data_IF_802607362512
#
_entry.id   IF_802607362512
#
_cell.length_a   1.000
_cell.length_b   1.000
_cell.length_c   1.000
_cell.angle_alpha   90.00
_cell.angle_beta   90.00
_cell.angle_gamma   90.00
#
_symmetry.space_group_name_H-M   'P 1'
#
loop_
_entity.id
_entity.type
_entity.pdbx_description
1 polymer ?
#
# COMPACT_ATOMS: atom_id res chain seq x y z
N UNK A 1 -11.49 43.11 -19.09
CA UNK A 1 -10.71 42.30 -19.37
C UNK A 1 -10.44 42.87 -21.24
N UNK A 2 -9.56 43.30 -21.76
CA UNK A 2 -9.34 44.01 -23.01
C UNK A 2 -9.11 43.11 -24.19
N UNK A 3 -9.47 43.86 -25.32
CA UNK A 3 -9.57 42.96 -26.69
C UNK A 3 -8.38 42.20 -26.82
N UNK A 4 -7.10 43.04 -26.46
CA UNK A 4 -5.78 42.55 -26.65
C UNK A 4 -5.73 41.21 -25.74
N UNK A 5 -6.06 41.18 -24.59
CA UNK A 5 -6.10 40.03 -23.83
C UNK A 5 -6.45 38.94 -24.06
N UNK A 6 -7.58 39.07 -24.53
CA UNK A 6 -8.17 37.59 -25.81
C UNK A 6 -7.47 36.95 -26.68
N UNK A 7 -7.17 38.58 -27.81
CA UNK A 7 -6.33 37.24 -28.46
C UNK A 7 -4.91 37.00 -27.88
N UNK A 8 -4.67 37.75 -27.08
CA UNK A 8 -3.37 36.86 -26.58
C UNK A 8 -3.70 35.35 -26.13
N UNK A 9 -4.69 35.04 -25.43
CA UNK A 9 -5.15 34.28 -24.54
C UNK A 9 -5.10 33.17 -25.78
N UNK A 10 -5.85 33.74 -26.90
CA UNK A 10 -5.82 32.50 -28.16
C UNK A 10 -4.70 32.12 -28.84
N UNK A 11 -4.07 33.18 -29.24
CA UNK A 11 -2.61 32.47 -29.76
C UNK A 11 -1.61 31.92 -28.93
N UNK A 12 -1.76 32.31 -27.01
CA UNK A 12 -1.38 30.97 -26.19
C UNK A 12 -1.70 29.51 -26.71
N UNK A 13 -3.48 29.45 -26.26
CA UNK A 13 -3.97 28.39 -26.51
C UNK A 13 -3.88 27.50 -27.77
N UNK A 14 -3.31 28.43 -29.10
CA UNK A 14 -2.76 27.28 -30.05
C UNK A 14 -1.15 27.33 -30.30
N UNK A 15 -0.61 27.94 -29.13
CA UNK A 15 0.71 27.57 -29.11
C UNK A 15 1.29 27.02 -28.35
N UNK A 16 0.31 26.59 -27.00
CA UNK A 16 0.70 25.68 -25.68
C UNK A 16 0.16 24.19 -25.96
N UNK A 17 0.49 23.62 -26.81
CA UNK A 17 0.17 22.00 -26.60
C UNK A 17 0.57 21.59 -25.59
N UNK A 18 -0.07 22.25 -24.43
CA UNK A 18 0.87 21.48 -22.70
C UNK A 18 -1.00 21.69 -22.00
N UNK A 19 -1.25 20.68 -21.33
CA UNK A 19 -2.26 20.12 -21.03
C UNK A 19 -2.37 21.39 -19.14
N UNK A 20 -1.57 22.10 -19.20
CA UNK A 20 -0.94 22.59 -17.68
C UNK A 20 -0.70 23.93 -17.69
N UNK A 21 -0.29 24.70 -19.49
CA UNK A 21 -0.76 25.71 -19.77
C UNK A 21 -1.38 26.72 -19.74
N UNK A 22 -1.64 27.77 -18.18
CA UNK A 22 -2.89 28.68 -17.85
C UNK A 22 -2.34 29.98 -18.47
N UNK A 23 -2.97 31.01 -18.69
CA UNK A 23 -2.29 31.81 -19.77
C UNK A 23 -2.15 32.98 -18.63
N UNK A 24 -1.12 33.09 -18.04
CA UNK A 24 -0.67 34.62 -17.29
C UNK A 24 -0.46 35.57 -18.29
N UNK A 25 -1.43 36.78 -18.05
CA UNK A 25 -1.20 38.02 -18.11
C UNK A 25 0.53 38.66 -18.19
N UNK A 26 0.57 38.03 -16.67
CA UNK A 26 2.05 39.04 -16.01
C UNK A 26 3.23 38.58 -16.14
N UNK A 27 3.18 37.07 -17.23
CA UNK A 27 4.74 36.09 -17.85
C UNK A 27 4.80 36.06 -19.05
N UNK A 28 3.35 36.57 -19.78
CA UNK A 28 4.08 36.71 -21.28
C UNK A 28 5.05 37.83 -22.10
N UNK A 29 5.88 37.09 -22.33
CA UNK A 29 7.12 37.67 -23.60
C UNK A 29 8.63 37.77 -22.36
N UNK A 30 9.21 36.58 -22.28
CA UNK A 30 10.85 36.95 -21.74
C UNK A 30 11.57 35.75 -21.49
N UNK A 31 10.87 34.02 -22.37
CA UNK A 31 11.89 33.34 -22.51
C UNK A 31 11.32 32.81 -23.99
N UNK A 32 11.79 33.27 -24.88
CA UNK A 32 12.43 32.54 -26.28
C UNK A 32 13.61 32.22 -26.08
N UNK A 33 14.03 30.87 -25.62
CA UNK A 33 15.24 30.53 -25.92
C UNK A 33 15.23 29.98 -26.88
N UNK A 34 15.99 30.42 -27.83
CA UNK A 34 16.68 29.97 -29.51
C UNK A 34 17.27 28.51 -28.89
N UNK A 35 17.32 28.05 -29.98
CA UNK A 35 17.91 26.66 -30.12
C UNK A 35 19.19 27.03 -30.57
N UNK A 36 20.23 26.63 -29.50
CA UNK A 36 21.53 26.26 -29.86
C UNK A 36 21.90 24.64 -30.51
N UNK A 37 21.85 24.41 -31.56
CA UNK A 37 22.67 23.20 -32.13
C UNK A 37 23.32 23.59 -32.71
N UNK A 38 24.65 23.75 -32.41
CA UNK A 38 26.40 22.98 -33.26
C UNK A 38 26.46 21.92 -33.20
N UNK A 39 26.04 20.67 -33.92
CA UNK A 39 27.47 19.66 -34.35
C UNK A 39 28.75 20.01 -34.30
N UNK A 40 29.26 19.64 -33.67
CA UNK A 40 30.96 19.37 -33.82
C UNK A 40 30.80 17.84 -33.89
N UNK A 41 31.28 17.31 -35.44
CA UNK A 41 31.09 16.04 -35.93
C UNK A 41 32.58 16.13 -36.96
N UNK A 42 33.61 15.53 -36.05
CA UNK A 42 34.63 15.07 -36.72
C UNK A 42 35.16 13.86 -35.51
N UNK A 43 35.47 12.75 -35.99
CA UNK A 43 35.92 11.80 -36.91
C UNK A 43 37.13 11.51 -36.97
N UNK A 44 36.70 10.01 -35.67
CA UNK A 44 38.64 8.84 -35.78
C UNK A 44 37.88 7.63 -36.10
N UNK A 45 38.45 6.54 -36.55
CA UNK A 45 38.12 5.07 -37.89
C UNK A 45 38.18 4.25 -36.77
N UNK A 46 37.71 3.50 -36.94
CA UNK A 46 38.24 2.00 -37.16
C UNK A 46 38.48 1.19 -35.52
N UNK A 47 37.75 0.59 -35.43
CA UNK A 47 38.34 -0.96 -35.31
C UNK A 47 37.59 -2.09 -34.53
N UNK A 48 36.43 -2.74 -34.36
CA UNK A 48 36.37 -3.90 -34.01
C UNK A 48 37.06 -4.84 -33.15
N UNK A 49 36.36 -4.62 -31.69
CA UNK A 49 37.08 -6.24 -30.84
C UNK A 49 36.33 -6.51 -29.34
N UNK A 50 35.48 -7.06 -28.85
CA UNK A 50 35.07 -7.97 -27.55
C UNK A 50 35.27 -7.06 -26.36
N UNK A 51 34.16 -7.25 -25.86
CA UNK A 51 34.07 -7.47 -24.14
C UNK A 51 34.97 -6.22 -23.33
N UNK A 52 33.62 -5.57 -22.36
CA UNK A 52 33.88 -4.67 -22.23
C UNK A 52 33.10 -4.63 -20.46
N UNK A 53 33.86 -5.35 -19.70
CA UNK A 53 33.37 -5.57 -18.45
C UNK A 53 32.64 -4.26 -17.87
N UNK A 54 31.28 -3.59 -17.29
CA UNK A 54 30.59 -2.54 -17.15
C UNK A 54 31.85 -2.32 -15.17
N UNK A 55 32.63 -1.93 -15.47
CA UNK A 55 33.29 -1.56 -14.03
C UNK A 55 32.37 -0.28 -13.18
N UNK A 56 31.53 -0.43 -12.58
CA UNK A 56 30.77 0.74 -11.91
C UNK A 56 31.22 1.53 -10.99
N UNK A 57 31.82 2.97 -11.43
CA UNK A 57 32.71 3.24 -10.44
C UNK A 57 31.15 3.78 -9.94
N UNK A 58 31.73 4.40 -8.81
CA UNK A 58 30.64 4.79 -7.38
C UNK A 58 30.61 6.40 -8.24
N UNK A 59 29.57 7.08 -8.72
CA UNK A 59 29.29 8.47 -8.80
C UNK A 59 28.03 8.67 -7.43
N UNK A 60 29.60 9.25 -6.81
CA UNK A 60 28.47 10.08 -5.25
C UNK A 60 27.69 11.33 -5.89
N UNK A 61 26.75 11.00 -5.58
CA UNK A 61 25.09 11.71 -6.28
C UNK A 61 23.95 11.04 -5.77
N UNK A 62 23.57 11.73 -4.85
CA UNK A 62 22.66 10.97 -3.87
C UNK A 62 20.80 11.39 -4.85
N UNK A 63 21.08 11.91 -6.03
CA UNK A 63 20.08 12.83 -6.63
C UNK A 63 19.50 11.90 -7.71
N UNK A 64 20.31 10.85 -8.34
CA UNK A 64 19.90 10.11 -9.40
C UNK A 64 19.20 8.60 -8.89
N UNK A 65 19.21 8.34 -7.88
CA UNK A 65 18.64 7.13 -7.47
C UNK A 65 17.42 6.99 -7.39
N UNK A 66 17.09 5.27 -7.92
CA UNK A 66 15.85 4.82 -8.90
C UNK A 66 15.27 5.40 -10.12
N UNK A 67 16.07 6.23 -10.60
CA UNK A 67 16.03 6.54 -11.85
C UNK A 67 16.21 5.72 -12.95
N UNK A 68 17.17 4.94 -12.64
CA UNK A 68 17.85 4.53 -14.05
C UNK A 68 16.48 2.66 -14.15
N UNK A 69 16.06 2.71 -12.88
CA UNK A 69 14.84 1.87 -12.33
C UNK A 69 13.87 2.21 -13.28
N UNK A 70 13.26 3.22 -12.61
CA UNK A 70 12.05 3.72 -13.44
C UNK A 70 12.00 3.86 -14.81
N UNK A 71 13.02 4.00 -15.44
CA UNK A 71 13.32 4.05 -16.91
C UNK A 71 13.03 2.66 -17.81
N UNK A 72 14.02 1.95 -16.94
CA UNK A 72 13.83 0.15 -17.17
C UNK A 72 12.16 -0.20 -16.64
N UNK A 73 12.05 -0.05 -15.66
CA UNK A 73 10.76 -0.90 -15.41
C UNK A 73 9.59 -0.19 -16.09
N UNK A 74 9.36 1.30 -16.76
CA UNK A 74 8.25 1.59 -17.50
C UNK A 74 8.51 1.25 -19.00
N UNK A 75 10.19 0.82 -19.76
CA UNK A 75 9.91 0.36 -20.83
C UNK A 75 9.61 -0.96 -21.03
N UNK A 76 9.84 -1.80 -19.80
CA UNK A 76 9.25 -3.48 -19.86
C UNK A 76 7.71 -3.37 -19.42
N UNK A 77 6.92 -2.12 -18.95
CA UNK A 77 5.48 -2.40 -18.70
C UNK A 77 4.89 -1.79 -19.90
N UNK A 78 5.80 -0.84 -20.55
CA UNK A 78 5.07 -0.11 -21.99
C UNK A 78 5.01 -1.17 -23.03
N UNK A 79 6.13 -2.26 -22.99
CA UNK A 79 6.17 -3.33 -24.19
C UNK A 79 4.92 -4.77 -23.59
N UNK A 80 4.83 -4.54 -22.60
CA UNK A 80 3.92 -5.55 -22.06
C UNK A 80 2.55 -5.01 -22.48
N UNK A 81 1.86 -3.78 -22.17
CA UNK A 81 0.85 -3.17 -22.47
C UNK A 81 0.48 -3.26 -23.90
N UNK A 82 1.86 -3.12 -24.99
CA UNK A 82 1.25 -2.95 -26.15
C UNK A 82 1.29 -4.26 -26.92
N UNK A 83 1.69 -5.50 -25.94
CA UNK A 83 1.31 -7.06 -26.35
C UNK A 83 -0.12 -7.43 -25.50
N UNK A 84 0.27 -6.88 -24.62
CA UNK A 84 -1.50 -7.44 -24.01
C UNK A 84 -2.36 -6.81 -23.93
N UNK A 85 -2.77 -5.25 -23.53
CA UNK A 85 -3.77 -4.92 -23.28
C UNK A 85 -3.44 -3.24 -23.69
N UNK A 86 -4.00 -3.54 -25.04
CA UNK A 86 -4.08 -1.80 -25.45
C UNK A 86 -4.95 -0.70 -25.13
N UNK A 87 -6.01 -1.40 -24.06
CA UNK A 87 -7.21 -0.35 -23.28
C UNK A 87 -6.39 0.27 -22.68
N UNK A 88 -5.73 -0.83 -21.90
CA UNK A 88 -4.73 0.23 -20.38
C UNK A 88 -3.72 0.95 -21.03
N UNK A 89 -3.18 0.49 -22.27
CA UNK A 89 -2.04 1.18 -22.76
C UNK A 89 -2.38 2.83 -23.39
N UNK A 90 -3.64 2.93 -23.81
CA UNK A 90 -4.57 3.89 -24.45
C UNK A 90 -5.27 4.56 -23.04
N UNK A 91 -5.09 4.39 -21.87
CA UNK A 91 -6.01 5.44 -21.14
C UNK A 91 -4.60 5.88 -20.08
N UNK A 92 -3.08 5.93 -20.35
CA UNK A 92 -2.25 6.21 -19.73
C UNK A 92 -2.07 7.74 -20.35
N UNK A 93 -1.65 8.85 -19.65
CA UNK A 93 -1.60 10.14 -20.51
C UNK A 93 -0.57 10.49 -20.67
N UNK A 94 -0.43 11.72 -21.31
CA UNK A 94 0.80 12.35 -21.88
C UNK A 94 1.82 12.59 -21.08
N UNK A 95 2.86 12.47 -21.17
CA UNK A 95 3.91 13.24 -19.89
C UNK A 95 4.06 14.90 -19.49
N UNK A 96 4.05 14.89 -18.07
CA UNK A 96 3.79 15.87 -17.85
C UNK A 96 5.37 16.55 -17.69
N UNK A 97 5.35 17.76 -18.60
CA UNK A 97 6.05 19.13 -18.12
C UNK A 97 7.15 19.69 -17.04
N UNK A 98 8.71 19.85 -17.05
CA UNK A 98 9.21 20.33 -15.73
C UNK A 98 8.20 21.69 -15.57
N UNK A 99 7.69 21.97 -16.29
CA UNK A 99 6.77 23.41 -15.36
C UNK A 99 5.82 22.97 -14.39
N UNK A 100 5.19 21.87 -14.75
CA UNK A 100 3.64 21.06 -14.04
C UNK A 100 4.30 20.37 -12.75
N UNK A 101 5.33 19.92 -12.95
CA UNK A 101 5.94 18.94 -11.76
C UNK A 101 6.60 20.49 -11.15
N UNK A 102 7.56 21.25 -11.19
CA UNK A 102 7.50 22.75 -10.94
C UNK A 102 6.42 23.33 -9.85
N UNK A 103 5.60 23.46 -10.51
CA UNK A 103 3.75 24.17 -9.79
C UNK A 103 3.64 23.03 -8.66
N UNK A 104 3.57 22.02 -9.41
CA UNK A 104 3.28 20.72 -7.99
C UNK A 104 4.26 21.19 -6.66
N UNK A 105 5.04 20.95 -6.93
CA UNK A 105 6.19 20.80 -5.38
C UNK A 105 5.58 22.25 -4.95
N UNK A 106 6.19 23.25 -5.73
CA UNK A 106 5.21 24.88 -5.04
C UNK A 106 4.22 24.53 -4.07
N UNK A 107 3.05 23.73 -5.18
CA UNK A 107 1.45 23.79 -4.39
C UNK A 107 1.66 23.11 -3.11
N UNK A 108 2.25 22.15 -3.21
CA UNK A 108 2.17 20.88 -1.97
C UNK A 108 3.65 21.09 -1.31
N UNK A 109 4.26 22.43 -1.42
CA UNK A 109 5.59 22.81 -0.86
C UNK A 109 6.55 22.06 -0.77
N UNK A 110 6.73 20.96 -1.26
CA UNK A 110 7.58 20.00 -1.29
C UNK A 110 8.15 19.37 -2.39
N UNK A 111 9.76 18.70 -2.37
CA UNK A 111 10.10 18.23 -2.93
C UNK A 111 9.69 17.04 -3.39
N UNK A 112 9.80 16.71 -4.82
CA UNK A 112 10.11 14.80 -5.21
C UNK A 112 11.03 14.76 -4.92
N UNK A 113 11.59 13.47 -4.84
CA UNK A 113 12.84 12.58 -5.20
C UNK A 113 13.00 12.63 -6.61
N UNK A 114 14.16 12.41 -7.60
CA UNK A 114 14.37 12.33 -8.83
C UNK A 114 13.98 11.40 -9.45
N UNK A 115 13.74 10.02 -9.07
CA UNK A 115 12.67 9.07 -9.42
C UNK A 115 11.50 9.45 -9.91
N UNK A 116 10.64 9.63 -9.20
CA UNK A 116 9.68 10.55 -8.94
C UNK A 116 9.03 11.48 -10.16
N UNK A 117 9.91 12.12 -10.17
CA UNK A 117 10.17 13.54 -11.13
C UNK A 117 10.13 12.56 -12.53
N UNK A 118 11.28 11.75 -12.89
CA UNK A 118 11.44 10.99 -14.28
C UNK A 118 9.87 10.38 -14.56
N UNK A 119 9.18 9.89 -13.49
CA UNK A 119 8.20 9.02 -14.03
C UNK A 119 7.06 10.32 -14.55
N UNK A 120 6.90 11.16 -13.67
CA UNK A 120 6.06 12.26 -14.15
C UNK A 120 6.47 12.58 -15.32
N UNK A 121 7.81 12.53 -15.92
CA UNK A 121 8.15 12.81 -17.17
C UNK A 121 7.70 11.52 -18.61
N UNK A 122 7.42 10.96 -17.89
CA UNK A 122 6.94 9.37 -18.59
C UNK A 122 5.35 9.03 -18.91
N UNK A 123 5.09 9.83 -17.33
CA UNK A 123 3.35 9.54 -17.50
C UNK A 123 2.66 10.22 -16.99
N UNK A 124 1.37 10.94 -16.89
CA UNK A 124 0.64 11.94 -16.11
C UNK A 124 -0.34 11.09 -15.19
N UNK A 125 -0.03 9.77 -15.33
CA UNK A 125 -1.25 8.88 -14.64
C UNK A 125 -2.29 8.40 -15.44
N UNK A 126 -3.37 7.95 -15.18
CA UNK A 126 -4.73 7.16 -15.98
C UNK A 126 -5.28 8.46 -16.29
N UNK A 127 -6.10 8.72 -17.35
CA UNK A 127 -7.43 9.21 -17.39
C UNK A 127 -8.33 9.11 -16.63
N UNK A 128 -9.34 9.45 -15.86
CA UNK A 128 -10.34 9.28 -15.07
C UNK A 128 -11.45 9.30 -15.96
N UNK A 129 -11.39 10.44 -17.40
CA UNK A 129 -12.50 10.50 -18.31
C UNK A 129 -12.39 9.48 -19.49
N UNK A 130 -12.77 8.29 -19.03
CA UNK A 130 -13.39 7.20 -20.08
C UNK A 130 -14.16 7.01 -20.00
N UNK A 131 -15.84 6.90 -20.70
CA UNK A 131 -16.93 6.38 -20.50
C UNK A 131 -16.61 4.59 -20.41
N UNK A 132 -15.11 4.55 -20.81
CA UNK A 132 -14.99 2.75 -20.89
C UNK A 132 -14.11 2.43 -19.77
N UNK A 133 -14.91 2.31 -18.69
CA UNK A 133 -14.23 1.63 -17.72
C UNK A 133 -13.15 1.06 -17.42
N UNK A 134 -12.09 1.89 -17.50
CA UNK A 134 -10.89 1.61 -17.84
C UNK A 134 -10.49 1.35 -16.12
N UNK A 135 -9.95 -0.46 -16.01
CA UNK A 135 -8.72 -0.51 -14.76
C UNK A 135 -8.10 0.10 -14.71
N UNK A 136 -7.32 0.09 -13.54
CA UNK A 136 -5.89 0.66 -12.83
C UNK A 136 -5.12 -0.71 -13.35
N UNK A 137 -4.49 0.57 -13.68
CA UNK A 137 -2.90 -0.28 -14.41
C UNK A 137 -2.28 -1.18 -13.38
N UNK A 138 -2.25 -1.05 -12.22
CA UNK A 138 -1.44 -1.65 -11.11
C UNK A 138 -2.25 -2.93 -10.22
N UNK A 139 -2.80 -3.84 -11.22
CA UNK A 139 -3.50 -4.63 -10.94
C UNK A 139 -5.19 -4.22 -9.96
N UNK A 140 -5.99 -3.60 -11.33
CA UNK A 140 -6.68 -2.72 -10.75
C UNK A 140 -6.77 -1.36 -9.96
N UNK A 141 -5.59 -1.16 -9.28
CA UNK A 141 -5.08 0.34 -8.73
C UNK A 141 -5.00 0.94 -9.91
N UNK A 142 -5.61 2.92 -9.84
CA UNK A 142 -5.32 3.19 -10.41
C UNK A 142 -4.45 4.50 -10.04
N UNK A 143 -3.00 4.45 -11.49
CA UNK A 143 -2.41 5.77 -11.68
C UNK A 143 -2.56 7.10 -11.50
N UNK A 144 -3.07 7.89 -10.52
CA UNK A 144 -3.54 9.05 -10.67
C UNK A 144 -2.53 9.95 -11.24
N UNK A 145 -3.28 11.25 -12.15
CA UNK A 145 -2.39 12.40 -12.57
C UNK A 145 -2.48 13.31 -11.29
N UNK A 146 -1.20 14.32 -11.61
CA UNK A 146 -0.92 15.65 -10.72
C UNK A 146 -2.11 16.38 -9.72
N UNK A 147 -2.63 16.55 -10.74
CA UNK A 147 -4.06 17.42 -10.32
C UNK A 147 -4.51 16.39 -9.06
N UNK A 148 -4.93 15.15 -9.42
CA UNK A 148 -5.59 14.34 -8.33
C UNK A 148 -4.54 14.59 -7.33
N UNK A 149 -3.57 13.76 -7.43
CA UNK A 149 -2.27 14.11 -6.43
C UNK A 149 -2.09 15.10 -5.79
N UNK A 150 -2.18 16.50 -6.22
CA UNK A 150 -2.59 17.59 -5.40
C UNK A 150 -3.98 17.51 -4.67
N UNK A 151 -4.88 17.21 -4.67
CA UNK A 151 -6.26 17.67 -4.73
C UNK A 151 -6.23 16.63 -3.25
N UNK A 152 -5.67 15.38 -3.63
CA UNK A 152 -5.69 14.12 -2.32
C UNK A 152 -4.43 14.34 -1.63
N UNK A 153 -3.72 14.88 -2.23
CA UNK A 153 -2.75 15.08 -0.71
C UNK A 153 -2.65 16.62 0.05
N UNK A 154 -3.75 17.54 -0.08
CA UNK A 154 -4.37 18.49 0.58
C UNK A 154 -5.49 18.31 1.79
N UNK A 155 -6.34 17.31 0.88
CA UNK A 155 -7.05 16.42 1.43
C UNK A 155 -6.59 15.35 2.95
N UNK A 156 -5.69 15.10 2.73
CA UNK A 156 -5.11 14.15 3.47
C UNK A 156 -4.06 14.99 4.61
N UNK A 157 -3.70 16.09 4.31
CA UNK A 157 -2.61 16.96 5.29
C UNK A 157 -3.95 17.73 5.98
N UNK A 158 -5.71 17.96 5.35
CA UNK A 158 -6.66 18.24 6.68
C UNK A 158 -6.96 17.49 7.28
N UNK A 159 -6.80 16.02 7.20
CA UNK A 159 -6.82 14.71 8.20
C UNK A 159 -5.84 14.80 8.95
N UNK A 160 -4.90 15.03 8.66
CA UNK A 160 -3.50 14.69 9.73
C UNK A 160 -3.24 16.28 10.45
N UNK A 161 -3.60 17.17 9.96
CA UNK A 161 -3.92 18.77 10.61
C UNK A 161 -5.27 18.25 12.28
N UNK A 162 -5.63 18.01 11.34
CA UNK A 162 -7.21 17.38 12.49
C UNK A 162 -6.87 16.47 13.24
N UNK A 163 -5.87 15.56 13.19
CA UNK A 163 -5.43 14.82 14.02
C UNK A 163 -4.38 15.29 15.15
N UNK A 164 -3.71 16.11 14.63
CA UNK A 164 -2.57 17.02 15.82
C UNK A 164 -3.02 17.90 16.55
N UNK A 165 -4.33 18.07 15.95
CA UNK A 165 -5.32 19.58 17.03
C UNK A 165 -5.60 18.89 18.23
N UNK A 166 -6.55 17.84 17.41
CA UNK A 166 -6.83 16.45 18.54
C UNK A 166 -6.27 16.31 20.13
N UNK A 167 -5.13 15.58 19.43
CA UNK A 167 -3.59 15.43 20.60
C UNK A 167 -3.05 16.72 21.18
N UNK A 168 -3.06 17.72 20.84
CA UNK A 168 -2.60 19.04 21.65
C UNK A 168 -3.70 19.14 22.89
N UNK A 169 -4.90 19.12 21.96
CA UNK A 169 -5.77 19.59 23.30
C UNK A 169 -6.07 18.29 24.09
N UNK A 170 -6.06 16.98 23.43
CA UNK A 170 -6.07 16.12 24.77
C UNK A 170 -4.91 16.39 25.54
N UNK A 171 -3.63 16.11 24.93
CA UNK A 171 -2.52 16.62 26.12
C UNK A 171 -2.82 17.34 26.80
N UNK A 172 -3.18 18.72 26.30
CA UNK A 172 -3.33 19.92 27.51
C UNK A 172 -4.41 19.33 28.75
N UNK A 173 -5.27 18.89 27.55
CA UNK A 173 -6.48 18.49 28.82
C UNK A 173 -5.86 17.13 29.95
N UNK A 174 -4.90 16.33 29.81
CA UNK A 174 -4.14 15.29 30.18
C UNK A 174 -3.03 16.23 31.68
N UNK A 175 -2.44 17.48 30.70
CA UNK A 175 -1.96 18.08 31.63
C UNK A 175 -2.81 19.06 32.51
N UNK A 176 -3.43 19.56 31.96
CA UNK A 176 -4.39 20.25 33.24
C UNK A 176 -5.03 19.49 34.38
N UNK A 177 -5.31 18.01 34.08
CA UNK A 177 -5.69 17.41 35.21
C UNK A 177 -4.38 16.46 35.83
N UNK A 178 -3.81 16.38 35.29
CA UNK A 178 -2.46 16.45 36.29
C UNK A 178 -1.92 17.34 37.24
N UNK A 179 -1.96 18.52 36.95
CA UNK A 179 -1.66 19.75 37.28
C UNK A 179 -2.54 20.10 38.20
N UNK A 180 -3.61 19.43 38.44
CA UNK A 180 -4.70 20.00 39.63
C UNK A 180 -5.45 21.22 39.20
N UNK A 181 -5.63 21.52 38.28
CA UNK A 181 -6.46 23.11 37.59
C UNK A 181 -7.81 22.44 37.25
N UNK A 182 -8.05 21.31 37.29
CA UNK A 182 -9.66 20.76 37.17
C UNK A 182 -10.35 20.80 38.01
N UNK A 183 -10.40 21.78 39.13
CA UNK A 183 -11.06 21.86 40.55
C UNK A 183 -11.62 23.02 40.50
N UNK A 184 -12.16 23.92 39.58
CA UNK A 184 -12.71 24.78 40.04
C UNK A 184 -14.06 25.16 38.45
N UNK A 185 -15.14 24.49 38.51
CA UNK A 185 -16.29 24.72 38.08
C UNK A 185 -17.03 26.16 38.05
N UNK A 186 -16.50 26.48 37.20
CA UNK A 186 -17.62 27.55 37.10
C UNK A 186 -18.66 27.78 36.32
N UNK A 187 -19.84 27.28 37.29
CA UNK A 187 -21.29 27.73 37.26
C UNK A 187 -22.21 26.44 36.41
N UNK A 188 -22.88 25.63 37.69
CA UNK A 188 -24.25 25.17 37.42
C UNK A 188 -24.75 24.72 38.64
N UNK A 189 -25.06 25.76 38.78
CA UNK A 189 -26.09 25.90 39.86
C UNK A 189 -27.66 24.73 40.00
N UNK A 190 -27.53 23.62 40.07
CA UNK A 190 -28.85 23.13 39.72
C UNK A 190 -28.58 21.70 40.21
N UNK A 191 -28.93 20.65 41.00
CA UNK A 191 -28.95 19.13 41.18
C UNK A 191 -29.02 18.42 40.28
N UNK A 192 -28.05 17.83 40.10
CA UNK A 192 -28.70 16.54 39.03
C UNK A 192 -26.85 15.34 39.78
N UNK A 193 -27.42 13.81 40.37
CA UNK A 193 -26.10 13.39 40.08
C UNK A 193 -26.50 12.74 39.22
N UNK A 194 -25.70 13.19 38.23
CA UNK A 194 -24.91 12.41 36.90
C UNK A 194 -23.77 11.68 37.91
N UNK A 195 -23.83 10.11 38.03
CA UNK A 195 -23.08 9.43 37.86
C UNK A 195 -21.90 9.47 36.56
N UNK A 196 -21.01 10.28 37.01
CA UNK A 196 -19.50 10.45 36.29
C UNK A 196 -18.97 8.79 35.68
N UNK A 197 -19.58 9.00 34.39
CA UNK A 197 -19.75 7.88 33.57
C UNK A 197 -17.65 8.42 32.80
N UNK A 198 -16.44 7.72 33.72
CA UNK A 198 -15.21 8.10 33.17
C UNK A 198 -15.62 8.13 31.51
N UNK A 199 -15.19 9.65 30.97
CA UNK A 199 -15.04 9.37 29.05
C UNK A 199 -13.90 8.31 28.93
N UNK A 200 -14.61 7.09 28.46
CA UNK A 200 -13.94 6.25 27.76
C UNK A 200 -13.34 7.19 26.62
N UNK A 201 -12.28 7.35 26.50
CA UNK A 201 -11.51 7.79 25.22
C UNK A 201 -11.82 6.95 24.12
N UNK A 202 -13.21 7.22 23.26
CA UNK A 202 -12.88 6.75 22.04
C UNK A 202 -12.06 6.78 21.51
N UNK A 203 -11.22 5.96 21.42
CA UNK A 203 -10.04 6.50 20.10
C UNK A 203 -10.15 6.08 18.70
N UNK A 204 -10.67 7.35 18.21
CA UNK A 204 -11.62 7.15 16.94
C UNK A 204 -10.99 6.04 15.76
N UNK A 205 -9.91 5.85 15.90
CA UNK A 205 -8.84 5.15 15.43
C UNK A 205 -8.37 4.12 15.94
N UNK A 206 -8.12 2.62 15.23
CA UNK A 206 -7.34 1.72 15.75
C UNK A 206 -6.08 2.25 16.03
N UNK A 207 -5.26 1.42 16.99
CA UNK A 207 -3.77 1.59 16.85
C UNK A 207 -3.00 1.07 15.76
N UNK A 208 -2.03 2.52 15.55
CA UNK A 208 -1.19 2.43 14.10
C UNK A 208 -0.03 2.02 14.37
N UNK A 209 0.67 1.07 13.43
CA UNK A 209 1.86 0.69 13.43
C UNK A 209 3.12 0.65 11.83
N UNK A 210 4.10 0.49 12.15
CA UNK A 210 4.66 0.02 10.48
C UNK A 210 5.16 -1.03 10.61
N UNK A 211 5.86 -1.38 9.53
CA UNK A 211 6.19 -3.15 9.00
C UNK A 211 7.59 -2.44 7.89
N UNK A 212 8.78 -2.66 7.92
CA UNK A 212 9.34 -2.86 9.03
C UNK A 212 8.89 -1.87 10.37
N UNK A 213 9.19 -1.91 11.75
CA UNK A 213 9.37 -1.17 12.75
C UNK A 213 9.77 0.24 12.45
N UNK A 214 9.06 1.19 12.81
CA UNK A 214 10.20 2.66 12.86
C UNK A 214 10.35 3.47 11.39
N UNK A 215 10.08 2.52 10.25
CA UNK A 215 10.02 2.73 9.16
C UNK A 215 9.53 3.92 8.61
N UNK A 216 7.89 3.42 8.91
CA UNK A 216 7.14 4.85 8.66
C UNK A 216 6.72 5.67 10.16
N UNK A 217 5.79 6.44 10.59
CA UNK A 217 5.33 6.81 11.49
C UNK A 217 4.14 6.16 11.83
N UNK A 218 3.82 5.63 13.12
CA UNK A 218 2.43 4.81 13.42
C UNK A 218 1.52 5.77 13.81
N UNK A 219 1.24 6.63 12.56
CA UNK A 219 -0.09 7.74 12.65
C UNK A 219 -1.34 7.12 11.21
N UNK A 220 -2.60 7.49 11.96
CA UNK A 220 -3.69 7.33 10.79
C UNK A 220 -2.75 8.06 9.05
N UNK A 221 -2.70 9.68 9.34
CA UNK A 221 -2.23 10.45 8.38
C UNK A 221 -1.02 11.22 8.24
N UNK A 222 -0.28 11.58 7.48
CA UNK A 222 0.96 12.36 7.40
C UNK A 222 0.54 13.67 6.13
N UNK A 223 1.64 15.12 6.64
CA UNK A 223 1.43 15.67 5.42
C UNK A 223 2.53 15.37 4.58
N UNK A 224 2.89 14.68 4.48
CA UNK A 224 4.30 14.23 3.84
C UNK A 224 4.16 13.09 3.43
N UNK A 225 3.02 12.40 3.47
CA UNK A 225 2.70 11.73 2.77
C UNK A 225 2.27 11.10 1.23
N UNK A 226 3.02 11.35 -0.02
CA UNK A 226 2.05 11.88 -1.31
C UNK A 226 1.41 10.61 -1.70
N UNK A 227 -0.05 10.34 -1.83
CA UNK A 227 -0.58 9.31 -2.77
C UNK A 227 -0.36 9.46 -4.47
N UNK A 228 0.27 8.38 -4.86
CA UNK A 228 0.22 8.21 -6.35
C UNK A 228 -0.83 7.29 -6.76
N UNK A 229 -0.68 5.98 -6.23
CA UNK A 229 -1.79 5.05 -6.95
C UNK A 229 -3.14 4.74 -6.28
N UNK A 230 -4.18 4.51 -6.13
CA UNK A 230 -5.06 5.09 -5.64
C UNK A 230 -6.38 3.60 -5.90
N UNK A 231 -7.10 3.14 -5.10
CA UNK A 231 -8.19 2.43 -5.26
C UNK A 231 -8.92 3.08 -5.70
N UNK A 232 -9.43 3.95 -5.13
CA UNK A 232 -10.58 4.84 -5.19
C UNK A 232 -11.20 5.01 -4.50
N UNK A 233 -11.06 3.93 -3.09
CA UNK A 233 -11.89 3.92 -1.91
C UNK A 233 -11.15 4.66 -0.68
N UNK A 234 -9.74 5.13 -1.22
CA UNK A 234 -9.28 5.67 0.31
C UNK A 234 -7.92 4.75 0.63
N UNK A 235 -7.47 4.51 -0.01
CA UNK A 235 -6.52 3.52 0.54
C UNK A 235 -5.53 3.77 -0.84
N UNK A 236 -4.24 3.90 -0.48
CA UNK A 236 -3.12 4.13 -1.49
C UNK A 236 -1.65 3.58 -1.39
N UNK A 237 -1.00 3.24 -2.59
CA UNK A 237 0.60 3.61 -2.93
C UNK A 237 0.92 5.00 -2.99
N UNK A 238 2.00 5.20 -2.24
CA UNK A 238 2.87 6.85 -2.73
C UNK A 238 4.26 6.54 -1.56
N UNK A 239 4.47 7.45 -1.88
CA UNK A 239 6.19 8.14 -1.33
C UNK A 239 5.55 8.91 -0.16
N UNK A 240 6.66 8.20 0.85
CA UNK A 240 6.97 9.09 2.33
C UNK A 240 8.73 9.89 1.73
N UNK A 241 7.94 11.39 2.06
CA UNK A 241 9.37 12.14 2.38
C UNK A 241 9.26 12.84 3.82
N UNK A 242 8.91 12.00 4.49
CA UNK A 242 9.43 12.16 5.96
C UNK A 242 9.27 10.73 6.90
N UNK A 243 10.62 10.03 6.18
CA UNK A 243 10.36 8.74 6.88
C UNK A 243 10.61 8.91 8.61
N UNK A 244 10.23 7.94 9.24
CA UNK A 244 10.77 7.85 10.85
C UNK A 244 11.93 7.75 11.08
N UNK A 245 12.56 8.73 11.79
CA UNK A 245 13.92 9.35 12.75
C UNK A 245 13.83 8.67 13.41
N UNK A 246 14.74 7.59 13.73
CA UNK A 246 15.13 7.06 14.85
C UNK A 246 16.29 7.60 15.41
N UNK A 247 15.73 7.87 16.88
CA UNK A 247 16.75 7.99 17.66
C UNK A 247 17.80 6.84 18.11
N UNK A 248 17.49 5.70 17.97
CA UNK A 248 18.39 4.65 18.37
C UNK A 248 18.79 3.69 16.57
N UNK A 249 20.33 3.69 17.18
CA UNK A 249 21.18 3.37 16.25
C UNK A 249 21.24 2.27 15.71
N UNK A 250 19.68 1.16 15.89
CA UNK A 250 19.70 -0.32 15.57
C UNK A 250 18.58 -0.92 15.02
N UNK A 251 17.92 0.04 14.55
CA UNK A 251 16.63 -0.53 14.39
C UNK A 251 16.69 0.88 12.67
N UNK A 252 16.32 -0.41 11.76
CA UNK A 252 15.93 0.07 10.37
C UNK A 252 15.38 1.35 10.05
N UNK A 253 16.22 2.63 9.50
CA UNK A 253 15.67 3.90 9.35
C UNK A 253 15.38 3.82 8.37
N UNK A 254 13.74 4.61 8.30
CA UNK A 254 12.89 5.15 7.24
C UNK A 254 14.28 5.57 6.44
N UNK A 255 13.68 5.69 4.61
CA UNK A 255 14.52 6.06 3.42
C UNK A 255 13.63 7.17 3.25
N UNK A 256 14.33 8.72 2.82
CA UNK A 256 13.88 9.58 2.33
C UNK A 256 12.92 9.04 0.72
N UNK A 257 11.69 9.50 0.87
CA UNK A 257 11.53 8.89 -0.79
C UNK A 257 11.14 7.17 -0.95
N UNK A 258 11.38 6.80 0.13
CA UNK A 258 10.81 5.48 0.11
C UNK A 258 8.77 5.32 -0.14
N UNK A 259 8.72 4.02 -0.58
CA UNK A 259 7.44 3.62 -0.95
C UNK A 259 6.03 2.75 -0.03
N UNK A 260 5.38 3.29 0.07
CA UNK A 260 4.48 3.12 1.15
C UNK A 260 2.93 2.51 0.90
N UNK A 261 2.62 1.91 1.36
CA UNK A 261 0.98 1.79 1.77
C UNK A 261 0.19 2.30 3.30
N UNK A 262 -0.63 2.97 2.90
CA UNK A 262 -1.28 3.67 3.55
C UNK A 262 -2.84 4.54 3.30
N UNK A 263 -3.15 4.59 4.38
CA UNK A 263 -4.93 5.34 3.86
C UNK A 263 -5.69 4.59 4.91
N UNK A 264 -7.07 4.44 3.95
CA UNK A 264 -8.59 4.22 5.08
C UNK A 264 -8.47 2.22 6.00
N UNK A 265 -7.68 1.77 4.82
CA UNK A 265 -7.57 -0.10 5.80
C UNK A 265 -6.33 -0.31 5.94
N UNK A 266 -5.22 1.00 5.96
CA UNK A 266 -3.83 0.89 6.79
C UNK A 266 -3.97 1.26 7.66
N UNK A 267 -4.50 0.44 9.16
CA UNK A 267 -3.89 0.73 10.27
C UNK A 267 -2.26 0.62 10.55
N UNK A 268 -1.58 -0.49 9.65
CA UNK A 268 0.01 -0.68 9.94
C UNK A 268 0.16 -0.17 8.16
N UNK A 269 0.95 0.46 8.54
CA UNK A 269 2.06 1.12 7.40
C UNK A 269 2.90 0.14 6.86
N UNK A 270 3.36 -0.46 5.82
CA UNK A 270 4.01 -1.11 5.00
C UNK A 270 5.00 -0.26 4.28
N UNK A 271 6.10 -0.25 4.35
CA UNK A 271 7.51 -0.09 3.52
C UNK A 271 7.55 -0.83 2.30
N UNK A 272 7.17 -0.78 1.43
CA UNK A 272 7.12 -2.06 0.08
C UNK A 272 8.59 -1.58 -0.68
N UNK A 273 9.12 -0.61 -1.02
CA UNK A 273 10.29 -0.37 -1.19
C UNK A 273 11.16 1.06 -1.07
N UNK A 274 12.18 0.86 -1.50
CA UNK A 274 13.28 2.13 -0.72
C UNK A 274 12.72 3.33 -2.12
N UNK A 275 12.83 2.87 -3.00
CA UNK A 275 12.50 4.24 -4.48
C UNK A 275 11.20 3.61 -5.12
N UNK A 276 10.78 4.95 -5.68
CA UNK A 276 9.54 4.44 -6.79
C UNK A 276 10.12 3.68 -7.58
N UNK A 277 11.52 3.77 -8.15
CA UNK A 277 11.66 2.81 -9.38
C UNK A 277 11.77 1.17 -8.81
N UNK A 278 12.43 1.11 -8.07
CA UNK A 278 12.61 -0.30 -7.55
C UNK A 278 10.78 -0.84 -7.22
N UNK A 279 9.91 -0.33 -6.75
CA UNK A 279 8.46 -0.46 -6.55
C UNK A 279 7.87 -0.95 -8.06
N UNK A 280 8.68 0.10 -9.25
CA UNK A 280 8.34 -0.22 -10.54
C UNK A 280 8.98 -1.41 -11.32
N UNK A 281 9.88 -2.02 -10.52
CA UNK A 281 10.78 -2.99 -11.32
C UNK A 281 10.12 -4.49 -10.53
N UNK A 282 9.66 -3.75 -8.95
CA UNK A 282 8.65 -5.53 -8.65
C UNK A 282 7.43 -5.50 -9.36
N UNK A 283 6.82 -4.36 -9.85
CA UNK A 283 5.04 -4.61 -10.82
C UNK A 283 6.10 -5.02 -11.88
N UNK A 284 6.92 -4.76 -12.76
CA UNK A 284 7.27 -5.33 -14.04
C UNK A 284 7.68 -6.43 -13.89
N UNK A 285 8.57 -7.17 -13.26
CA UNK A 285 8.89 -8.77 -12.62
C UNK A 285 7.84 -9.79 -12.44
N UNK A 286 6.52 -8.78 -11.45
CA UNK A 286 5.31 -9.84 -11.78
C UNK A 286 4.94 -10.10 -13.17
N UNK A 287 4.69 -8.93 -13.92
CA UNK A 287 4.26 -8.93 -15.63
C UNK A 287 4.70 -10.03 -16.34
N UNK A 288 6.29 -9.78 -15.90
CA UNK A 288 7.08 -10.97 -17.16
C UNK A 288 7.13 -12.05 -16.30
N UNK A 289 7.09 -12.63 -14.95
CA UNK A 289 6.23 -13.28 -14.48
C UNK A 289 5.46 -14.61 -15.01
N UNK A 290 4.45 -13.44 -15.44
CA UNK A 290 3.00 -14.11 -15.64
C UNK A 290 2.42 -14.02 -14.52
N UNK A 291 2.51 -13.18 -13.16
CA UNK A 291 1.23 -12.97 -12.72
C UNK A 291 0.20 -12.34 -12.75
N UNK A 292 -0.37 -12.65 -13.43
CA UNK A 292 -1.59 -11.89 -14.26
C UNK A 292 -2.69 -12.36 -14.59
N UNK A 293 -3.54 -12.27 -14.35
CA UNK A 293 -4.69 -12.61 -15.75
C UNK A 293 -5.16 -11.27 -16.57
N UNK A 294 -6.13 -11.09 -17.42
CA UNK A 294 -6.76 -10.49 -17.85
C UNK A 294 -7.79 -10.75 -18.46
N UNK A 295 -8.93 -10.05 -17.44
CA UNK A 295 -10.04 -10.10 -17.82
C UNK A 295 -11.11 -9.19 -18.70
N UNK A 296 -12.67 -9.58 -19.24
CA UNK A 296 -13.18 -9.07 -20.03
C UNK A 296 -14.50 -9.01 -19.79
N UNK A 297 -15.18 -8.20 -19.59
CA UNK A 297 -16.56 -7.70 -19.74
C UNK A 297 -17.01 -8.23 -20.71
N UNK A 298 -16.62 -8.78 -21.63
CA UNK A 298 -18.16 -9.71 -23.22
C UNK A 298 -18.18 -10.94 -22.90
N UNK A 299 -18.19 -11.25 -21.33
CA UNK A 299 -19.16 -12.57 -21.26
C UNK A 299 -20.34 -12.49 -21.12
N UNK A 300 -21.02 -10.68 -21.15
CA UNK A 300 -22.16 -10.29 -21.21
C UNK A 300 -22.79 -9.84 -22.47
N UNK A 301 -23.06 -10.72 -23.38
CA UNK A 301 -23.62 -10.51 -24.17
C UNK A 301 -24.70 -8.95 -25.05
N UNK A 302 -24.62 -8.10 -23.83
CA UNK A 302 -26.27 -7.19 -23.84
C UNK A 302 -25.55 -5.64 -23.36
N UNK A 303 -24.25 -5.66 -23.30
CA UNK A 303 -23.19 -4.44 -23.33
C UNK A 303 -22.92 -3.54 -24.47
N UNK A 304 -23.43 -2.91 -25.00
CA UNK A 304 -23.10 -1.92 -26.33
C UNK A 304 -22.42 -0.66 -25.81
N UNK A 305 -20.92 -1.08 -24.83
CA UNK A 305 -19.88 0.35 -24.91
C UNK A 305 -19.29 -0.22 -23.81
N UNK A 306 -17.92 -0.32 -24.23
CA UNK A 306 -16.60 -0.13 -23.70
C UNK A 306 -15.84 -1.92 -23.33
N UNK A 307 -15.03 -2.61 -24.29
CA UNK A 307 -14.57 -3.80 -23.77
C UNK A 307 -13.64 -3.42 -22.34
N UNK A 308 -13.71 -3.57 -21.22
CA UNK A 308 -13.44 -3.17 -19.98
C UNK A 308 -12.00 -4.32 -19.63
N UNK A 309 -11.10 -4.08 -19.62
CA UNK A 309 -9.85 -5.03 -19.97
C UNK A 309 -9.42 -4.61 -18.56
N UNK A 310 -9.70 -5.93 -17.70
CA UNK A 310 -9.39 -5.63 -15.77
C UNK A 310 -7.75 -6.59 -16.05
N UNK A 311 -7.20 -6.09 -15.24
CA UNK A 311 -6.12 -6.67 -15.06
C UNK A 311 -5.75 -7.18 -13.42
N UNK A 312 -5.88 -8.39 -13.43
CA UNK A 312 -6.09 -8.75 -12.18
C UNK A 312 -4.43 -9.66 -11.65
N UNK A 313 -3.95 -9.41 -10.31
CA UNK A 313 -2.73 -10.12 -9.82
C UNK A 313 -3.41 -12.12 -9.78
N UNK A 314 -3.03 -12.72 -10.24
CA UNK A 314 -3.15 -14.30 -10.35
C UNK A 314 -1.69 -14.60 -10.01
N UNK A 315 -1.30 -15.48 -9.10
CA UNK A 315 -0.23 -15.98 -9.15
C UNK A 315 0.12 -17.17 -9.89
N UNK A 316 0.99 -17.38 -10.72
CA UNK A 316 1.52 -18.54 -11.64
C UNK A 316 1.71 -19.97 -10.70
N UNK A 317 2.10 -20.02 -10.27
CA UNK A 317 1.98 -20.96 -9.46
C UNK A 317 0.96 -21.41 -8.60
N UNK A 318 0.17 -21.15 -7.71
CA UNK A 318 -0.72 -21.61 -6.88
C UNK A 318 -2.04 -21.19 -7.97
N UNK A 319 -2.17 -20.43 -8.81
CA UNK A 319 -3.12 -20.09 -9.89
C UNK A 319 -4.22 -19.27 -8.76
N UNK A 320 -3.93 -18.78 -7.76
CA UNK A 320 -4.86 -17.92 -6.81
C UNK A 320 -4.57 -16.71 -6.91
N UNK A 321 -5.88 -15.85 -7.46
CA UNK A 321 -6.19 -14.63 -7.62
C UNK A 321 -5.88 -13.68 -5.94
N UNK A 322 -5.42 -12.71 -6.03
CA UNK A 322 -5.12 -11.79 -4.74
C UNK A 322 -4.80 -10.67 -4.99
N UNK A 323 -5.71 -9.87 -4.05
CA UNK A 323 -5.74 -8.17 -4.13
C UNK A 323 -4.67 -7.49 -4.06
N UNK A 324 -3.79 -6.83 -4.72
CA UNK A 324 -2.14 -6.54 -4.75
C UNK A 324 -1.51 -6.16 -3.75
N UNK A 325 -2.80 -5.20 -2.77
CA UNK A 325 -2.37 -4.79 -1.47
C UNK A 325 -1.79 -5.70 -0.83
N UNK A 326 -2.72 -6.72 -0.61
CA UNK A 326 -2.23 -8.03 0.06
C UNK A 326 -1.14 -8.78 -0.49
N UNK A 327 -0.77 -9.05 -1.44
CA UNK A 327 0.65 -9.10 -2.28
C UNK A 327 1.95 -8.86 -1.62
N UNK A 328 1.76 -7.36 -2.01
CA UNK A 328 2.67 -6.04 -1.24
C UNK A 328 2.91 -6.68 0.23
N UNK A 329 1.36 -6.47 0.82
CA UNK A 329 1.62 -7.07 2.01
C UNK A 329 2.35 -7.99 3.02
N UNK A 330 2.66 -9.15 2.02
CA UNK A 330 2.47 -10.54 2.24
C UNK A 330 4.01 -10.33 2.08
N UNK A 331 4.47 -9.88 0.90
CA UNK A 331 6.12 -9.76 0.79
C UNK A 331 7.01 -8.76 1.84
N UNK A 332 6.19 -7.91 2.17
CA UNK A 332 6.85 -6.99 3.06
C UNK A 332 6.98 -7.77 4.53
N UNK A 333 6.02 -8.63 4.85
CA UNK A 333 6.06 -9.08 6.15
C UNK A 333 6.65 -10.57 6.23
N UNK A 334 6.86 -10.84 5.27
CA UNK A 334 7.62 -12.09 5.32
C UNK A 334 9.53 -11.90 4.47
N UNK A 335 9.55 -10.37 4.23
CA UNK A 335 11.21 -10.09 3.59
C UNK A 335 11.38 -9.77 5.31
N UNK A 336 10.93 -9.18 6.03
CA UNK A 336 10.67 -8.52 7.43
C UNK A 336 10.94 -9.50 8.01
N UNK A 337 10.58 -10.62 8.25
CA UNK A 337 10.37 -11.20 9.22
C UNK A 337 11.81 -12.46 8.87
N UNK A 338 11.98 -12.55 7.56
CA UNK A 338 13.45 -13.06 7.27
C UNK A 338 14.69 -12.25 7.87
N UNK A 339 14.55 -11.12 7.62
CA UNK A 339 15.49 -10.72 8.55
C UNK A 339 15.72 -10.44 10.30
N UNK A 340 14.38 -10.87 10.73
CA UNK A 340 15.16 -10.86 12.04
C UNK A 340 16.12 -11.71 12.96
N UNK A 341 17.09 -11.53 13.80
CA UNK A 341 17.60 -12.03 14.00
C UNK A 341 16.80 -13.02 15.62
N UNK A 342 17.39 -14.04 16.43
CA UNK A 342 16.54 -14.63 17.89
C UNK A 342 16.36 -13.19 18.66
N UNK A 343 17.53 -12.57 18.77
CA UNK A 343 16.88 -11.39 19.83
C UNK A 343 16.10 -10.23 19.39
N UNK A 344 15.77 -9.54 18.26
CA UNK A 344 14.65 -8.91 17.30
C UNK A 344 13.43 -9.81 17.91
N UNK A 345 13.43 -11.22 17.44
CA UNK A 345 12.08 -11.59 17.85
C UNK A 345 11.38 -11.82 19.14
N UNK A 346 12.87 -11.39 20.20
CA UNK A 346 12.69 -11.31 21.44
C UNK A 346 11.62 -10.02 21.74
N UNK A 347 12.02 -9.19 21.40
CA UNK A 347 11.82 -6.90 21.55
C UNK A 347 10.04 -7.51 21.80
N UNK A 348 9.93 -6.71 22.68
CA UNK A 348 8.44 -6.46 23.21
C UNK A 348 7.34 -5.99 21.68
N UNK A 349 8.05 -4.71 21.20
CA UNK A 349 7.38 -4.43 20.35
C UNK A 349 7.56 -4.85 19.00
N UNK A 350 8.29 -6.09 18.30
CA UNK A 350 8.16 -6.79 17.71
C UNK A 350 7.54 -8.25 18.06
N UNK A 351 7.35 -8.72 18.57
CA UNK A 351 6.14 -9.45 19.06
C UNK A 351 4.81 -8.87 19.27
N UNK A 352 4.39 -7.89 19.73
CA UNK A 352 3.45 -7.04 19.76
C UNK A 352 3.39 -6.89 18.36
N UNK A 353 3.90 -6.09 17.84
CA UNK A 353 3.63 -5.92 15.84
C UNK A 353 3.10 -7.73 15.31
N UNK A 354 3.79 -8.87 15.40
CA UNK A 354 3.55 -9.79 15.13
C UNK A 354 2.24 -10.63 15.70
N UNK A 355 2.03 -10.56 16.55
CA UNK A 355 0.70 -10.56 16.78
C UNK A 355 -0.22 -10.41 16.74
N UNK A 356 -0.37 -8.31 16.06
CA UNK A 356 -1.06 -7.66 15.08
C UNK A 356 -1.29 -8.39 13.78
N UNK A 357 -0.37 -8.70 13.24
CA UNK A 357 -0.27 -9.57 12.01
C UNK A 357 -0.80 -10.27 12.24
N UNK A 358 -0.82 -11.39 12.80
CA UNK A 358 -1.66 -12.34 12.72
C UNK A 358 -2.91 -12.31 13.00
N UNK A 359 -3.41 -11.81 13.81
CA UNK A 359 -5.07 -11.24 14.13
C UNK A 359 -5.40 -10.61 12.66
N UNK A 360 -4.53 -9.86 11.96
CA UNK A 360 -5.43 -9.38 10.30
C UNK A 360 -4.88 -9.91 8.91
N UNK A 361 -3.87 -11.17 9.06
CA UNK A 361 -3.80 -11.92 8.10
C UNK A 361 -3.02 -13.33 8.51
N UNK A 362 -4.49 -14.25 8.57
CA UNK A 362 -4.42 -15.47 9.85
C UNK A 362 -3.66 -16.65 8.88
N UNK A 363 -3.50 -16.24 7.54
CA UNK A 363 -2.92 -17.41 6.31
C UNK A 363 -1.52 -16.89 6.38
N UNK A 364 -0.75 -16.46 7.23
CA UNK A 364 0.50 -16.41 7.26
C UNK A 364 1.38 -16.64 8.35
N UNK A 365 2.17 -18.37 7.93
CA UNK A 365 2.71 -18.96 9.19
C UNK A 365 3.95 -18.01 9.46
N UNK A 366 3.72 -17.59 10.63
CA UNK A 366 4.54 -16.70 11.43
C UNK A 366 4.95 -17.52 12.55
N UNK A 367 6.21 -17.51 12.96
CA UNK A 367 6.91 -18.13 13.75
C UNK A 367 6.51 -17.85 15.17
N UNK A 368 5.88 -19.38 15.69
CA UNK A 368 4.62 -19.29 17.22
C UNK A 368 5.09 -18.46 18.58
N UNK A 369 5.33 -17.83 18.65
CA UNK A 369 5.75 -16.14 20.27
C UNK A 369 5.91 -17.87 21.20
N UNK A 370 7.02 -17.54 22.53
CA UNK A 370 6.94 -18.44 23.07
C UNK A 370 6.02 -18.73 24.29
N UNK A 371 4.54 -17.66 24.68
CA UNK A 371 3.61 -17.62 24.62
C UNK A 371 2.77 -18.61 24.12
N UNK A 372 2.78 -19.04 22.92
CA UNK A 372 2.13 -19.70 22.16
C UNK A 372 2.43 -21.25 22.17
N UNK A 373 3.88 -21.15 22.17
CA UNK A 373 4.26 -22.66 22.43
C UNK A 373 3.55 -23.11 24.09
N UNK A 374 3.64 -22.25 24.56
CA UNK A 374 3.27 -22.21 25.99
C UNK A 374 1.97 -22.67 26.17
N UNK A 375 1.14 -22.09 25.82
CA UNK A 375 -0.38 -22.16 25.59
C UNK A 375 -0.68 -23.42 24.64
N UNK A 376 0.45 -23.92 24.09
CA UNK A 376 -0.22 -25.32 22.67
C UNK A 376 0.79 -26.44 23.65
N UNK A 377 1.72 -26.09 24.43
CA UNK A 377 1.78 -27.46 25.28
C UNK A 377 0.69 -28.07 26.55
N UNK A 378 0.10 -26.56 27.04
CA UNK A 378 -0.78 -26.86 27.92
C UNK A 378 -1.86 -27.45 27.14
N UNK A 379 -2.44 -27.07 26.58
CA UNK A 379 -3.80 -27.48 25.46
C UNK A 379 -2.93 -29.07 25.25
N UNK A 380 -1.84 -29.31 25.13
CA UNK A 380 -1.37 -30.76 24.97
C UNK A 380 -1.73 -31.60 26.14
N UNK A 381 -0.66 -30.72 26.89
CA UNK A 381 -1.00 -31.33 28.60
C UNK A 381 -2.38 -31.47 29.12
N UNK A 382 -3.41 -30.83 28.56
CA UNK A 382 -4.71 -31.26 28.96
C UNK A 382 -5.25 -32.29 28.31
N UNK A 383 -4.85 -32.48 26.91
CA UNK A 383 -5.99 -33.54 26.07
C UNK A 383 -5.21 -34.66 26.42
N UNK A 384 -4.20 -34.59 26.91
CA UNK A 384 -3.02 -36.02 27.65
C UNK A 384 -3.95 -36.26 29.21
N UNK A 385 -4.64 -35.20 30.01
CA UNK A 385 -5.17 -35.34 30.81
C UNK A 385 -6.61 -35.91 30.88
N UNK A 386 -7.15 -35.55 29.55
CA UNK A 386 -8.65 -36.17 29.50
C UNK A 386 -8.72 -37.80 29.05
N UNK A 387 -8.04 -37.73 28.61
CA UNK A 387 -7.72 -38.96 28.09
C UNK A 387 -7.04 -40.27 29.06
N UNK A 388 -6.42 -39.97 30.54
CA UNK A 388 -5.77 -40.39 31.60
C UNK A 388 -6.88 -40.56 32.44
N UNK A 389 -8.13 -39.70 32.79
CA UNK A 389 -9.09 -39.45 33.39
C UNK A 389 -10.70 -40.72 32.90
N UNK A 390 -10.27 -42.27 32.48
CA UNK A 390 -11.37 -42.62 33.14
C UNK A 390 -10.44 -44.05 33.77
N UNK A 391 -11.32 -44.65 35.01
CA UNK A 391 -11.19 -45.58 35.51
C UNK A 391 -12.38 -46.63 35.67
N UNK A 392 -12.30 -47.51 34.78
CA UNK A 392 -13.24 -48.50 34.14
C UNK A 392 -13.77 -49.21 35.72
N UNK A 393 -15.06 -48.92 36.17
CA UNK A 393 -15.93 -49.55 37.24
C UNK A 393 -16.02 -50.90 37.05
N UNK A 394 -15.12 -51.83 37.52
CA UNK A 394 -15.59 -53.10 38.25
C UNK A 394 -17.22 -53.26 38.25
N UNK A 395 -17.48 -53.69 37.98
CA UNK A 395 -19.29 -54.30 38.86
C UNK A 395 -19.45 -55.73 38.47
N UNK A 396 -18.94 -56.59 39.69
CA UNK A 396 -19.92 -57.96 40.13
C UNK A 396 -21.53 -57.94 39.85
N UNK A 397 -21.95 -58.98 39.41
CA UNK A 397 -23.59 -59.28 39.19
C UNK A 397 -23.63 -60.92 38.60
N UNK A 398 -23.33 -61.67 39.49
CA UNK A 398 -23.59 -63.65 40.09
C UNK A 398 -24.88 -63.14 39.40
N UNK A 399 -25.92 -63.86 38.94
CA UNK A 399 -27.27 -64.83 39.52
C UNK A 399 -28.02 -65.68 37.90
N UNK A 400 -27.34 -66.90 38.03
CA UNK A 400 -28.39 -67.75 37.55
C UNK A 400 -29.73 -67.62 36.24
N UNK A 401 -29.26 -69.03 35.41
CA UNK A 401 -30.05 -69.85 35.02
C UNK A 401 -30.05 -70.78 33.69
N UNK A 402 -29.99 -72.01 34.07
CA UNK A 402 -30.86 -72.87 33.41
C UNK A 402 -30.11 -72.89 32.22
N UNK A 403 -29.62 -74.07 31.52
CA UNK A 403 -29.52 -74.70 30.18
C UNK A 403 -30.19 -76.19 29.95
N UNK A 404 -31.38 -75.76 29.61
CA UNK A 404 -31.59 -77.66 29.13
C UNK A 404 -33.06 -77.15 27.91
N UNK A 405 -32.34 -77.02 26.02
CA UNK A 405 -33.15 -78.25 25.75
C UNK A 405 -34.89 -77.16 25.36
N UNK A 406 -34.70 -77.26 23.84
CA UNK A 406 -35.41 -77.73 22.52
C UNK A 406 -34.84 -78.25 21.09
N UNK A 407 -34.98 -78.80 20.64
CA UNK A 407 -34.80 -78.79 19.34
C UNK A 407 -35.56 -78.86 18.32
N UNK A 408 -35.21 -78.47 16.87
CA UNK A 408 -35.97 -78.84 15.56
C UNK A 408 -37.13 -78.12 15.20
N UNK A 409 -37.05 -77.86 13.64
CA UNK A 409 -38.53 -78.25 12.69
C UNK A 409 -38.67 -77.00 12.30
N UNK A 410 -38.30 -77.25 10.77
CA UNK A 410 -39.43 -76.81 9.74
C UNK A 410 -40.33 -76.85 9.58
N UNK A 411 -41.46 -76.12 9.28
CA UNK A 411 -42.63 -76.32 8.38
C UNK A 411 -43.30 -75.10 7.75
N UNK A 412 -43.21 -74.56 6.13
CA UNK A 412 -44.61 -74.79 5.70
C UNK A 412 -45.17 -73.57 5.64
N UNK A 413 -45.47 -72.93 4.89
CA UNK A 413 -46.98 -72.03 4.30
C UNK A 413 -47.21 -70.69 4.59
N UNK A 414 -47.82 -69.61 3.76
CA UNK A 414 -48.41 -69.67 2.10
C UNK A 414 -49.00 -68.54 2.16
N UNK A 415 -48.57 -67.84 1.25
CA UNK A 415 -49.60 -66.22 1.02
C UNK A 415 -51.09 -65.66 2.06
N UNK A 416 -50.86 -64.45 1.66
CA UNK A 416 -51.47 -63.43 0.53
C UNK A 416 -50.47 -62.42 0.22
#
# INVERSE_FOLDING_TARGET
>A
MTISQKFKEFVYSLSANDKYSDFDSRKSFNRVNKPEIETSLLGASLANDSTTSLSLSPISGGGSEGVHEVRLAWRHIKKWLHKHSEDINNSLSDPCTEADISELEKDLSCQFPACVKEFFRLTDGQSTFNDNGCCGLFYGLRLMPIDEIAVMTESWRKVHQSLVKKAEVSGLQKYAREAGFAQHDLGSSAGFKTRAKTPEETNVFPNQYSVPPNTVFPIYAHSQWIPLITDSSGSFIGIDLSPGTSEAPEIAEGKWGQVILFGREFDIKYKIADTFGDFLLIFANDLEKGNWDLRSSSDDEDMISGVDTELVFVDHETKKEIPYFNVLQDRVVDSWMTSLSPEDLRLDTNQTLIKKLREKTPSIDLPESDADKVLGENLKNIDIMATVSTPAAKNEGTSTADSRAHPSGTDYDSSE
#
